data_IF_165732635188
#
_entry.id   IF_165732635188
#
_cell.length_a   1.000
_cell.length_b   1.000
_cell.length_c   1.000
_cell.angle_alpha   90.00
_cell.angle_beta   90.00
_cell.angle_gamma   90.00
#
_symmetry.space_group_name_H-M   'P 1'
#
loop_
_entity.id
_entity.type
_entity.pdbx_description
1 polymer ?
#
# COMPACT_ATOMS: atom_id res chain seq x y z
N UNK A 1 -32.80 5.15 7.77
CA UNK A 1 -31.50 3.52 7.91
C UNK A 1 -30.09 3.88 8.64
N UNK A 2 -29.79 3.32 9.56
CA UNK A 2 -28.98 3.40 10.63
C UNK A 2 -27.97 2.50 10.34
N UNK A 3 -26.54 2.81 10.64
CA UNK A 3 -25.37 2.22 10.67
C UNK A 3 -25.50 0.94 12.00
N UNK A 4 -25.23 -0.33 11.88
CA UNK A 4 -25.10 -1.01 12.34
C UNK A 4 -24.32 -2.48 12.76
N UNK A 5 -22.91 -1.89 13.37
CA UNK A 5 -22.24 -2.51 12.91
C UNK A 5 -22.04 -4.07 13.62
N UNK A 6 -23.47 -4.10 14.38
CA UNK A 6 -23.74 -5.54 15.38
C UNK A 6 -23.94 -6.67 14.25
N UNK A 7 -24.34 -6.00 13.29
CA UNK A 7 -24.78 -7.02 12.08
C UNK A 7 -23.13 -7.23 11.25
N UNK A 8 -22.63 -6.29 11.06
CA UNK A 8 -21.04 -6.74 10.25
C UNK A 8 -20.63 -8.19 10.44
N UNK A 9 -20.69 -8.81 9.04
CA UNK A 9 -20.03 -9.83 8.73
C UNK A 9 -18.93 -9.97 7.77
N UNK A 10 -17.84 -10.22 8.30
CA UNK A 10 -16.96 -10.77 7.21
C UNK A 10 -16.31 -12.00 7.07
N UNK A 11 -17.11 -13.36 6.78
CA UNK A 11 -17.31 -14.56 7.21
C UNK A 11 -16.61 -14.76 5.03
N UNK A 12 -17.14 -14.07 4.63
CA UNK A 12 -16.81 -14.32 2.92
C UNK A 12 -15.43 -13.32 2.56
N UNK A 13 -15.09 -13.07 3.60
CA UNK A 13 -13.75 -11.90 3.20
C UNK A 13 -12.84 -13.20 3.04
N UNK A 14 -12.01 -13.80 2.27
CA UNK A 14 -10.74 -14.49 2.37
C UNK A 14 -9.58 -13.58 2.70
N UNK A 15 -8.35 -13.24 3.14
CA UNK A 15 -7.36 -13.06 3.19
C UNK A 15 -6.16 -14.28 2.59
N UNK A 16 -6.22 -15.13 1.95
CA UNK A 16 -5.40 -16.09 1.48
C UNK A 16 -4.48 -16.49 2.07
N UNK A 17 -4.12 -16.53 3.46
CA UNK A 17 -3.64 -17.17 4.41
C UNK A 17 -4.47 -17.81 5.23
N UNK A 18 -3.82 -19.49 6.22
CA UNK A 18 -4.31 -19.55 7.40
C UNK A 18 -3.74 -18.53 8.63
N UNK A 19 -4.71 -18.84 9.78
CA UNK A 19 -4.74 -18.12 10.93
C UNK A 19 -3.34 -18.01 11.45
N UNK A 20 -2.83 -19.43 11.15
CA UNK A 20 -1.49 -19.39 12.28
C UNK A 20 -0.16 -18.23 11.52
N UNK A 21 -0.04 -18.23 9.85
CA UNK A 21 0.88 -17.80 9.07
C UNK A 21 0.89 -16.11 9.70
N UNK A 22 -0.91 -15.80 9.87
CA UNK A 22 -1.06 -14.35 9.81
C UNK A 22 -1.07 -13.59 10.92
N UNK A 23 -0.90 -14.86 12.19
CA UNK A 23 -0.44 -14.41 13.73
C UNK A 23 0.89 -14.33 13.85
N UNK A 24 1.47 -15.58 12.99
CA UNK A 24 3.19 -15.18 13.28
C UNK A 24 3.50 -13.79 12.27
N UNK A 25 3.36 -13.29 10.73
CA UNK A 25 3.39 -12.17 10.31
C UNK A 25 3.39 -11.35 11.30
N UNK A 26 2.40 -10.90 12.05
CA UNK A 26 1.97 -10.07 13.19
C UNK A 26 2.80 -9.90 13.65
N UNK A 27 3.55 -11.12 14.30
CA UNK A 27 4.39 -10.78 15.27
C UNK A 27 6.00 -10.33 14.46
N UNK A 28 6.15 -10.77 13.55
CA UNK A 28 7.40 -10.81 12.99
C UNK A 28 7.03 -9.41 12.15
N UNK A 29 6.03 -8.58 11.61
CA UNK A 29 5.58 -7.42 11.23
C UNK A 29 5.95 -6.21 12.43
N UNK A 30 5.62 -6.31 13.76
CA UNK A 30 5.84 -5.96 14.70
C UNK A 30 7.23 -6.43 15.03
N UNK A 31 8.30 -7.14 15.15
CA UNK A 31 9.51 -6.62 15.82
C UNK A 31 10.73 -6.81 14.99
N UNK A 32 10.33 -6.30 13.37
CA UNK A 32 11.67 -6.10 12.62
C UNK A 32 10.68 -5.43 11.33
N UNK A 33 9.73 -4.80 11.05
CA UNK A 33 9.55 -4.04 10.13
C UNK A 33 9.06 -2.34 10.61
N UNK A 34 8.16 -2.91 11.85
CA UNK A 34 7.43 -1.79 12.28
C UNK A 34 8.45 -1.36 13.47
N UNK A 35 9.43 -2.26 13.96
CA UNK A 35 10.43 -1.56 14.92
C UNK A 35 11.77 -0.83 14.57
N UNK A 36 11.46 1.01 15.25
CA UNK A 36 12.19 1.60 14.59
C UNK A 36 13.77 1.54 14.64
N UNK A 37 14.22 0.54 15.81
CA UNK A 37 15.78 0.06 15.44
C UNK A 37 16.11 -0.84 14.59
N UNK A 38 15.33 -1.65 14.02
CA UNK A 38 15.80 -2.24 12.85
C UNK A 38 15.83 -1.23 11.47
N UNK A 39 16.95 -0.71 10.85
CA UNK A 39 17.62 -0.29 10.07
C UNK A 39 18.05 -1.24 8.82
N UNK A 40 18.40 -1.92 8.77
CA UNK A 40 18.37 -3.34 7.58
C UNK A 40 16.90 -3.77 6.95
N UNK A 41 16.99 -2.99 5.83
CA UNK A 41 16.32 -3.37 4.38
C UNK A 41 16.44 -4.96 4.27
N UNK A 42 17.26 -5.43 4.56
CA UNK A 42 17.76 -6.76 3.61
C UNK A 42 17.00 -7.91 4.71
N UNK A 43 17.05 -7.97 5.64
CA UNK A 43 15.67 -8.77 6.98
C UNK A 43 14.48 -8.40 5.98
N UNK A 44 14.32 -7.16 6.32
CA UNK A 44 12.73 -7.00 5.86
C UNK A 44 12.67 -7.78 4.63
N UNK A 45 13.43 -7.60 3.27
CA UNK A 45 13.38 -7.95 1.79
C UNK A 45 13.30 -9.41 2.86
N UNK A 46 14.00 -10.33 3.44
CA UNK A 46 14.03 -11.59 3.54
C UNK A 46 12.65 -12.29 4.00
N UNK A 47 12.32 -11.90 5.08
CA UNK A 47 11.33 -11.87 6.09
C UNK A 47 9.96 -11.51 5.02
N UNK A 48 9.52 -10.56 4.11
CA UNK A 48 8.21 -10.60 3.34
C UNK A 48 8.45 -11.71 2.12
N UNK A 49 9.95 -12.47 1.64
CA UNK A 49 9.86 -13.27 0.88
C UNK A 49 9.39 -14.90 1.86
N UNK A 50 9.91 -15.11 2.68
CA UNK A 50 9.45 -15.90 3.45
C UNK A 50 8.15 -16.13 3.45
N UNK A 51 7.47 -15.13 4.05
CA UNK A 51 6.30 -14.58 4.19
C UNK A 51 5.24 -14.83 2.88
N UNK A 52 6.00 -14.74 1.41
CA UNK A 52 5.18 -14.91 0.23
C UNK A 52 5.07 -14.13 -0.05
N UNK A 53 5.81 -12.78 -0.22
CA UNK A 53 5.43 -11.38 -0.81
C UNK A 53 6.72 -11.75 -2.51
N UNK A 54 6.26 -11.34 -3.69
CA UNK A 54 7.23 -11.24 -4.54
C UNK A 54 8.26 -9.98 -4.55
N UNK A 55 9.45 -10.23 -3.86
CA UNK A 55 9.84 -8.44 -3.89
C UNK A 55 11.50 -8.64 -4.66
N UNK A 56 11.77 -7.74 -5.84
CA UNK A 56 12.88 -7.63 -6.56
C UNK A 56 14.21 -7.32 -6.25
N UNK A 57 14.89 -7.00 -6.98
CA UNK A 57 16.35 -6.36 -6.17
C UNK A 57 16.59 -5.01 -6.23
N UNK A 58 17.14 -4.51 -5.07
CA UNK A 58 18.02 -3.44 -4.76
C UNK A 58 16.64 -2.83 -4.03
N UNK A 59 15.69 -3.50 -2.84
CA UNK A 59 13.96 -2.61 -2.60
C UNK A 59 15.09 -2.05 -1.06
N UNK A 60 14.48 -1.01 -0.79
CA UNK A 60 15.16 -0.34 0.02
C UNK A 60 13.70 -0.20 1.10
N UNK A 61 13.52 -0.49 2.17
CA UNK A 61 12.71 -0.54 3.43
C UNK A 61 13.18 0.38 4.61
N UNK A 62 12.39 1.46 4.62
CA UNK A 62 13.20 2.23 5.95
C UNK A 62 12.55 1.38 7.28
N UNK A 63 12.70 2.12 8.78
CA UNK A 63 12.41 1.79 9.77
C UNK A 63 10.82 2.18 9.70
N UNK A 64 10.26 1.33 11.09
CA UNK A 64 8.90 1.65 11.55
C UNK A 64 7.46 1.68 10.06
N UNK A 65 7.93 0.54 9.25
CA UNK A 65 7.09 0.29 8.06
C UNK A 65 6.37 -0.41 8.45
N UNK A 66 4.55 -0.60 8.07
CA UNK A 66 3.98 -1.55 8.16
C UNK A 66 3.35 -2.27 7.09
N UNK A 67 3.39 -3.75 7.01
CA UNK A 67 2.51 -4.68 5.64
C UNK A 67 1.99 -5.45 6.31
N UNK A 68 0.70 -5.35 5.80
CA UNK A 68 -0.89 -5.73 6.68
C UNK A 68 -0.24 -7.50 6.02
N UNK A 69 -0.30 -7.94 4.83
CA UNK A 69 -0.29 -9.34 4.06
C UNK A 69 0.82 -9.46 3.06
N UNK A 70 1.60 -9.93 3.57
CA UNK A 70 2.58 -10.66 2.52
C UNK A 70 2.79 -10.78 1.19
N UNK A 71 2.01 -11.79 1.69
CA UNK A 71 1.50 -12.93 0.23
C UNK A 71 0.62 -12.44 -0.40
N UNK A 72 0.34 -11.20 -0.75
CA UNK A 72 -0.86 -10.12 -1.52
C UNK A 72 0.29 -8.86 -1.91
N UNK A 73 1.44 -9.01 -2.03
CA UNK A 73 2.27 -7.77 -2.19
C UNK A 73 3.15 -8.24 -3.41
N UNK A 74 3.26 -7.51 -4.23
CA UNK A 74 4.49 -7.62 -5.27
C UNK A 74 5.14 -5.92 -5.61
N UNK A 75 6.21 -6.55 -5.77
CA UNK A 75 7.57 -5.53 -5.35
C UNK A 75 8.29 -5.62 -6.57
N UNK A 76 8.41 -4.58 -7.40
CA UNK A 76 9.51 -4.58 -8.37
C UNK A 76 10.96 -4.35 -8.13
N UNK A 77 11.57 -3.62 -8.37
CA UNK A 77 13.30 -3.58 -8.30
C UNK A 77 13.37 -1.89 -8.30
N UNK A 78 14.47 -1.87 -7.63
CA UNK A 78 14.69 -0.49 -7.16
C UNK A 78 13.59 0.48 -6.72
N UNK A 79 13.19 -0.11 -5.89
CA UNK A 79 11.93 0.55 -5.03
C UNK A 79 12.46 0.99 -3.72
N UNK A 80 11.78 2.20 -3.44
CA UNK A 80 12.48 2.82 -1.95
C UNK A 80 10.43 2.74 -1.22
N UNK A 81 10.76 2.53 -0.11
CA UNK A 81 9.95 2.59 0.69
C UNK A 81 10.52 3.56 2.05
N UNK A 82 9.81 4.50 2.59
CA UNK A 82 9.54 5.59 3.22
C UNK A 82 9.17 5.05 4.95
N UNK A 83 10.02 5.63 5.74
CA UNK A 83 9.63 5.85 7.38
C UNK A 83 7.99 5.39 7.62
N UNK A 84 7.22 4.97 8.38
CA UNK A 84 6.18 5.02 8.47
C UNK A 84 4.58 5.06 7.63
N UNK A 85 5.59 3.88 6.14
CA UNK A 85 4.85 3.57 4.97
C UNK A 85 4.05 2.78 5.64
N UNK A 86 2.29 3.06 5.43
CA UNK A 86 1.46 1.81 5.82
C UNK A 86 0.93 1.29 4.68
N UNK A 87 1.04 -0.11 4.14
CA UNK A 87 0.49 -0.95 3.23
C UNK A 87 -0.46 -1.39 4.00
N UNK A 88 -2.02 -1.57 3.79
CA UNK A 88 -2.91 -2.09 4.43
C UNK A 88 -3.37 -2.71 3.51
N UNK A 89 -2.85 -3.75 2.75
CA UNK A 89 -3.25 -4.51 1.60
C UNK A 89 -4.23 -5.97 1.79
N UNK A 90 -5.28 -5.73 1.75
CA UNK A 90 -6.48 -6.75 2.36
C UNK A 90 -6.87 -8.06 1.24
N UNK A 91 -6.41 -7.05 -0.27
CA UNK A 91 -6.23 -7.63 -1.34
C UNK A 91 -4.99 -7.58 -1.99
N UNK A 92 -4.57 -7.31 -3.63
CA UNK A 92 -3.43 -7.26 -3.98
C UNK A 92 -2.89 -6.02 -4.14
N UNK A 93 -1.49 -6.11 -3.78
CA UNK A 93 -1.07 -4.36 -3.76
C UNK A 93 0.30 -5.16 -5.07
N UNK A 94 0.21 -3.75 -5.95
CA UNK A 94 1.59 -4.12 -6.59
C UNK A 94 1.79 -2.74 -6.91
N UNK A 95 3.29 -2.71 -7.24
CA UNK A 95 4.23 -2.01 -7.14
C UNK A 95 5.62 -2.10 -8.15
N UNK A 96 5.45 -1.58 -9.03
CA UNK A 96 5.99 -1.72 -10.22
C UNK A 96 7.86 -1.62 -9.68
N UNK A 97 8.56 -1.40 -10.53
CA UNK A 97 10.20 -1.30 -10.62
C UNK A 97 10.25 0.48 -10.57
N UNK A 98 11.48 0.58 -9.96
CA UNK A 98 11.61 2.78 -9.64
C UNK A 98 10.68 3.43 -9.08
N UNK A 99 9.70 2.63 -8.20
CA UNK A 99 8.90 2.83 -7.18
C UNK A 99 9.52 3.71 -5.89
N UNK A 100 9.01 4.98 -5.74
CA UNK A 100 9.32 5.86 -4.85
C UNK A 100 7.95 5.92 -3.90
N UNK A 101 7.84 5.49 -2.46
CA UNK A 101 6.94 5.70 -1.44
C UNK A 101 7.23 6.23 -0.58
N UNK A 102 7.58 7.71 -0.45
CA UNK A 102 7.88 8.71 0.74
C UNK A 102 7.09 8.03 1.98
N UNK A 103 7.87 8.65 3.78
CA UNK A 103 7.53 8.56 4.38
C UNK A 103 6.11 8.80 4.93
N UNK A 104 5.39 8.17 5.77
CA UNK A 104 3.65 8.39 6.23
C UNK A 104 3.04 8.30 5.55
N UNK A 105 3.61 7.88 3.86
CA UNK A 105 2.51 7.41 3.18
C UNK A 105 1.41 5.99 3.12
N UNK A 106 0.08 6.60 3.42
CA UNK A 106 -0.96 5.11 2.83
C UNK A 106 -1.31 4.33 1.22
N UNK A 107 -0.91 3.21 1.22
CA UNK A 107 -1.92 2.40 0.26
C UNK A 107 -2.81 1.64 1.00
N UNK A 108 -4.26 2.04 0.67
CA UNK A 108 -5.59 1.53 1.19
C UNK A 108 -6.30 0.72 0.38
N UNK A 109 -6.25 -0.91 0.44
CA UNK A 109 -7.09 -1.25 -0.33
C UNK A 109 -8.56 -2.13 0.46
N UNK A 110 -8.72 -1.58 1.53
CA UNK A 110 -10.39 -1.77 2.22
C UNK A 110 -11.12 -0.76 2.40
N UNK A 111 -11.90 -0.88 2.42
CA UNK A 111 -13.45 0.22 2.80
C UNK A 111 -14.46 -0.28 3.04
N UNK A 112 -15.66 0.22 3.47
CA UNK A 112 -17.16 -0.02 3.38
C UNK A 112 -17.93 -0.07 2.85
N UNK A 113 -19.22 -0.63 2.07
CA UNK A 113 -19.90 -0.18 1.45
C UNK A 113 -21.16 1.16 2.66
N UNK A 114 -20.48 2.13 2.68
CA UNK A 114 -21.93 3.00 3.62
C UNK A 114 -23.17 3.07 2.94
N UNK A 115 -23.28 2.67 1.95
CA UNK A 115 -25.18 2.82 1.48
C UNK A 115 -25.93 1.29 2.11
N UNK A 116 -25.10 0.38 2.67
CA UNK A 116 -25.78 -0.54 3.73
C UNK A 116 -25.25 -0.57 5.25
N UNK A 117 -26.54 -0.43 5.94
CA UNK A 117 -26.49 -0.70 7.73
C UNK A 117 -25.50 -1.28 7.89
N UNK A 118 -25.23 -2.71 7.18
CA UNK A 118 -24.39 -3.67 7.59
C UNK A 118 -22.99 -3.15 7.45
N UNK A 119 -22.17 -2.08 6.73
CA UNK A 119 -21.40 -1.64 6.77
C UNK A 119 -20.18 -2.94 6.25
N UNK A 120 -20.55 -3.62 5.12
CA UNK A 120 -19.75 -4.68 4.30
C UNK A 120 -18.52 -4.06 4.55
N UNK A 121 -17.38 -5.12 4.14
CA UNK A 121 -16.52 -4.71 3.62
C UNK A 121 -16.28 -4.88 2.19
N UNK A 122 -15.35 -3.53 1.70
CA UNK A 122 -15.17 -3.74 -0.14
C UNK A 122 -13.74 -3.86 0.00
N UNK A 123 -13.12 -4.13 -1.03
CA UNK A 123 -11.84 -4.38 -1.51
C UNK A 123 -11.04 -4.28 -2.72
N UNK A 124 -10.44 -3.56 -3.12
CA UNK A 124 -10.10 -3.06 -4.47
C UNK A 124 -8.47 -2.90 -4.59
N UNK A 125 -7.81 -3.51 -5.58
CA UNK A 125 -6.42 -3.78 -5.84
C UNK A 125 -5.99 -2.20 -6.09
N UNK A 126 -4.61 -2.11 -5.33
CA UNK A 126 -3.69 -0.87 -5.99
C UNK A 126 -2.50 -1.56 -6.92
N UNK A 127 -2.44 -1.04 -8.02
CA UNK A 127 -1.20 -0.94 -8.78
C UNK A 127 -0.93 0.20 -9.10
N UNK A 128 0.19 0.56 -8.46
CA UNK A 128 1.56 1.64 -8.84
C UNK A 128 2.47 1.22 -10.04
N UNK A 129 2.29 2.07 -11.34
CA UNK A 129 3.35 1.13 -12.09
C UNK A 129 4.56 2.06 -12.15
N UNK A 130 5.95 1.79 -13.22
CA UNK A 130 6.95 2.24 -13.05
C UNK A 130 7.51 3.82 -12.60
N UNK A 131 8.34 3.92 -12.20
CA UNK A 131 8.52 5.19 -11.88
C UNK A 131 7.66 5.85 -11.07
N UNK A 132 6.94 5.71 -10.84
CA UNK A 132 5.53 6.16 -9.57
C UNK A 132 6.03 6.72 -8.02
N UNK A 133 5.73 7.81 -7.99
CA UNK A 133 5.96 8.55 -6.83
C UNK A 133 5.00 9.01 -6.37
N UNK A 134 5.05 8.44 -5.27
CA UNK A 134 4.15 9.07 -4.18
C UNK A 134 4.45 9.40 -2.79
N UNK A 135 4.36 11.14 -2.82
CA UNK A 135 4.77 11.75 -1.33
C UNK A 135 4.44 11.46 -0.43
N UNK A 136 4.93 12.33 0.44
CA UNK A 136 4.79 11.97 2.00
C UNK A 136 3.55 12.25 2.54
N UNK A 137 2.96 11.25 3.34
CA UNK A 137 1.54 11.30 3.98
C UNK A 137 0.68 11.57 3.03
N UNK A 138 0.81 10.72 1.74
CA UNK A 138 -0.26 10.85 0.92
C UNK A 138 -0.93 9.43 0.90
N UNK A 139 -1.83 9.54 0.04
CA UNK A 139 -3.27 8.93 0.37
C UNK A 139 -3.00 7.98 -1.08
N UNK A 140 -3.55 6.63 -0.87
CA UNK A 140 -4.15 6.13 -2.21
C UNK A 140 -4.97 5.20 -1.79
N UNK A 141 -5.76 5.02 -2.52
CA UNK A 141 -7.38 4.58 -2.13
C UNK A 141 -7.33 3.61 -2.88
N UNK A 142 -8.61 2.91 -2.12
CA UNK A 142 -8.95 1.19 -3.45
C UNK A 142 -9.19 1.51 -4.47
N UNK A 143 -8.84 0.46 -5.16
CA UNK A 143 -9.06 0.61 -7.03
C UNK A 143 -7.77 1.24 -7.82
N UNK A 144 -6.89 2.37 -6.80
CA UNK A 144 -6.25 3.25 -8.06
C UNK A 144 -4.98 2.37 -8.49
N UNK A 145 -5.14 2.89 -9.83
CA UNK A 145 -4.17 2.82 -10.82
C UNK A 145 -3.21 3.80 -10.96
N UNK A 146 -1.97 4.09 -9.96
CA UNK A 146 -1.25 5.21 -10.73
C UNK A 146 -0.16 4.53 -11.53
N UNK A 147 -0.44 5.19 -12.98
CA UNK A 147 0.25 5.08 -14.26
C UNK A 147 1.68 5.52 -13.93
N UNK A 148 2.87 5.11 -15.11
CA UNK A 148 3.79 5.02 -15.19
C UNK A 148 4.32 6.23 -14.86
N UNK A 149 5.48 7.16 -14.51
CA UNK A 149 6.14 8.26 -13.84
C UNK A 149 5.11 9.12 -13.14
N UNK A 150 3.76 8.80 -13.09
CA UNK A 150 3.20 9.80 -11.96
C UNK A 150 3.57 10.03 -10.70
N UNK A 151 3.14 11.39 -10.27
CA UNK A 151 3.70 11.96 -8.62
C UNK A 151 2.17 12.14 -8.28
N UNK A 152 2.42 11.57 -7.19
CA UNK A 152 1.29 12.06 -6.03
C UNK A 152 1.90 13.19 -4.49
N UNK A 153 1.27 14.10 -4.77
CA UNK A 153 1.92 15.25 -4.02
C UNK A 153 1.89 14.86 -2.84
N UNK A 154 3.12 15.57 -1.65
CA UNK A 154 2.52 15.41 -0.28
C UNK A 154 1.59 15.97 0.15
N UNK A 155 1.34 15.46 1.10
CA UNK A 155 -0.53 14.94 1.88
C UNK A 155 -1.52 14.93 0.81
N UNK A 156 -1.63 14.41 -0.42
CA UNK A 156 -2.63 14.57 -1.64
C UNK A 156 -3.10 13.30 -1.75
N UNK A 157 -4.39 12.97 -1.84
CA UNK A 157 -5.20 11.72 -1.85
C UNK A 157 -5.99 11.17 -2.92
N UNK A 158 -5.46 10.29 -3.63
CA UNK A 158 -5.63 10.05 -4.98
C UNK A 158 -6.40 9.49 -4.73
N UNK A 159 -7.89 9.52 -4.76
CA UNK A 159 -9.19 8.93 -5.12
C UNK A 159 -9.83 8.12 -6.57
N UNK A 160 -8.91 8.72 -7.40
CA UNK A 160 -9.03 7.95 -9.40
C UNK A 160 -7.61 7.48 -9.53
N UNK A 161 -7.87 7.25 -10.38
CA UNK A 161 -6.32 6.48 -11.40
C UNK A 161 -5.80 8.11 -11.65
N UNK A 162 -4.52 7.63 -12.00
CA UNK A 162 -3.44 9.18 -12.16
C UNK A 162 -2.78 8.77 -13.68
N UNK A 163 -2.80 9.49 -14.34
CA UNK A 163 -2.32 9.68 -16.00
C UNK A 163 -0.57 9.05 -15.83
N UNK A 164 -0.61 8.64 -17.03
CA UNK A 164 0.85 8.77 -17.36
C UNK A 164 1.57 10.18 -17.20
N UNK A 165 2.59 10.31 -16.39
CA UNK A 165 3.77 11.46 -16.41
C UNK A 165 2.50 12.88 -15.42
N UNK A 166 1.36 12.24 -14.91
CA UNK A 166 0.75 13.11 -14.59
C UNK A 166 0.81 13.83 -12.99
N UNK A 167 1.36 14.67 -13.03
CA UNK A 167 1.99 15.48 -11.56
C UNK A 167 0.38 15.31 -10.73
N UNK A 168 -0.04 14.81 -9.66
CA UNK A 168 -1.23 15.09 -8.58
C UNK A 168 -1.16 15.98 -7.47
N UNK A 169 -2.10 16.81 -7.06
CA UNK A 169 -2.16 17.33 -5.96
C UNK A 169 -3.52 17.99 -5.67
N UNK A 170 -3.36 17.83 -4.02
CA UNK A 170 -4.89 17.91 -3.59
C UNK A 170 -5.85 16.91 -2.59
N UNK A 171 -6.26 16.80 -2.16
CA UNK A 171 -7.67 16.30 -1.38
C UNK A 171 -9.16 16.32 -1.75
N UNK A 172 -9.68 16.15 -2.59
CA UNK A 172 -8.72 14.75 -3.96
C UNK A 172 -7.68 15.36 -4.47
N UNK A 173 -7.22 14.83 -4.57
CA UNK A 173 -5.85 14.57 -5.80
C UNK A 173 -6.27 14.85 -7.22
N UNK A 174 -6.03 16.33 -7.60
CA UNK A 174 -6.50 16.58 -9.22
C UNK A 174 -4.84 16.48 -9.99
N UNK A 175 -4.96 16.72 -11.16
CA UNK A 175 -4.09 16.69 -12.57
C UNK A 175 -3.78 17.81 -12.09
N UNK A 176 -2.61 18.75 -11.91
CA UNK A 176 -1.69 19.96 -12.06
C UNK A 176 -1.21 20.04 -12.80
N UNK A 177 -0.43 19.28 -13.96
CA UNK A 177 0.61 19.63 -14.99
C UNK A 177 1.43 17.77 -14.91
N UNK A 178 1.79 17.58 -16.07
CA UNK A 178 2.81 16.89 -16.75
C UNK A 178 4.11 16.85 -16.26
N UNK A 179 4.70 15.60 -15.92
CA UNK A 179 5.76 15.58 -15.38
C UNK A 179 7.33 15.57 -17.06
N UNK A 180 8.06 16.47 -16.98
CA UNK A 180 8.91 16.44 -18.06
C UNK A 180 10.38 16.11 -17.45
N UNK A 181 11.33 15.40 -18.10
CA UNK A 181 12.39 14.93 -18.00
C UNK A 181 13.50 14.95 -18.38
N UNK A 182 14.56 16.00 -18.13
CA UNK A 182 15.40 16.87 -19.09
C UNK A 182 16.62 15.74 -19.23
#
# INVERSE_FOLDING_TARGET
MQTRLDLYDNSEYNPGAGVVKRLSWFAINALFLQNPINLSSGIKVGLLRLFGAKVGHKVTIKPSVNIKYPWLLEIGNHVWIGEEVWIDNLIKVKIGNHVCISQGAMLLTGSHNYKVSTFDLITNEINLENGVWIGAKSVVCPGVTCHENSVLAVGSVATKHMEKNGIYQGNPAILKRQRVFN
#
